data_IF_136848864250
#
_entry.id   IF_136848864250
#
_cell.length_a   1.000
_cell.length_b   1.000
_cell.length_c   1.000
_cell.angle_alpha   90.00
_cell.angle_beta   90.00
_cell.angle_gamma   90.00
#
_symmetry.space_group_name_H-M   'P 1'
#
loop_
_entity.id
_entity.type
_entity.pdbx_description
1 polymer ?
#
# COMPACT_ATOMS: atom_id res chain seq x y z
N UNK A 1 -16.74 -3.13 -13.94
CA UNK A 1 -16.49 -3.39 -11.98
C UNK A 1 -14.85 -3.57 -11.78
N UNK A 2 -14.13 -2.87 -11.05
CA UNK A 2 -12.74 -3.38 -10.93
C UNK A 2 -12.25 -4.19 -10.22
N UNK A 3 -13.29 -4.72 -9.32
CA UNK A 3 -13.32 -5.94 -9.03
C UNK A 3 -13.11 -6.90 -9.32
N UNK A 4 -13.65 -7.17 -11.10
CA UNK A 4 -12.97 -8.34 -11.92
C UNK A 4 -11.91 -8.86 -12.12
N UNK A 5 -11.17 -7.84 -11.66
CA UNK A 5 -9.48 -7.46 -12.13
C UNK A 5 -8.88 -8.08 -10.51
N UNK A 6 -9.82 -8.58 -9.70
CA UNK A 6 -9.16 -9.06 -8.22
C UNK A 6 -7.81 -10.17 -8.41
N UNK A 7 -6.87 -9.71 -7.52
CA UNK A 7 -5.50 -10.99 -7.99
C UNK A 7 -5.16 -11.19 -6.46
N UNK A 8 -4.97 -12.60 -6.48
CA UNK A 8 -4.62 -12.81 -4.99
C UNK A 8 -3.06 -12.29 -4.66
N UNK A 9 -2.61 -11.72 -3.07
CA UNK A 9 -1.23 -11.49 -3.05
C UNK A 9 -1.23 -11.91 -1.85
N UNK A 10 0.29 -12.27 -1.19
CA UNK A 10 0.43 -11.97 -0.03
C UNK A 10 1.51 -11.23 0.02
N UNK A 11 2.41 -11.05 1.08
CA UNK A 11 3.55 -9.72 1.64
C UNK A 11 4.75 -10.84 1.46
N UNK A 12 5.64 -10.30 1.52
CA UNK A 12 7.16 -11.04 0.95
C UNK A 12 7.75 -10.59 2.95
N UNK A 13 7.68 -11.37 3.33
CA UNK A 13 8.87 -11.26 4.70
C UNK A 13 10.38 -11.17 4.26
N UNK A 14 10.19 -11.14 3.00
CA UNK A 14 11.98 -10.86 2.65
C UNK A 14 12.11 -9.41 2.31
N UNK A 15 11.28 -8.52 2.29
CA UNK A 15 10.74 -7.16 2.14
C UNK A 15 10.79 -6.63 3.26
N UNK A 16 10.20 -6.91 3.81
CA UNK A 16 9.62 -6.18 5.40
C UNK A 16 10.54 -5.78 6.30
N UNK A 17 9.96 -4.87 6.39
CA UNK A 17 11.08 -3.48 7.49
C UNK A 17 11.22 -4.32 8.63
N UNK A 18 11.89 -4.47 9.36
CA UNK A 18 12.71 -4.94 10.87
C UNK A 18 11.31 -5.13 12.05
N UNK A 19 11.10 -4.06 11.80
CA UNK A 19 10.13 -3.83 12.59
C UNK A 19 8.64 -4.21 12.40
N UNK A 20 8.22 -4.77 11.53
CA UNK A 20 6.90 -5.26 11.08
C UNK A 20 7.13 -6.33 11.37
N UNK A 21 5.57 -7.10 11.58
CA UNK A 21 5.12 -8.22 11.88
C UNK A 21 3.89 -8.79 10.79
N UNK A 22 4.11 -9.98 10.37
CA UNK A 22 3.11 -10.19 9.27
C UNK A 22 2.65 -11.43 10.23
N UNK A 23 1.01 -11.74 9.70
CA UNK A 23 0.51 -12.87 9.93
C UNK A 23 0.77 -14.11 8.92
N UNK A 24 1.00 -15.13 9.57
CA UNK A 24 1.42 -16.66 9.39
C UNK A 24 0.90 -17.12 7.33
N UNK A 25 -0.31 -16.34 7.09
CA UNK A 25 -0.66 -16.23 5.84
C UNK A 25 -0.37 -15.45 5.00
N UNK A 26 0.58 -14.68 5.11
CA UNK A 26 0.89 -13.10 4.76
C UNK A 26 0.28 -12.48 3.98
N UNK A 27 -1.13 -12.27 5.13
CA UNK A 27 -2.61 -11.57 4.80
C UNK A 27 -2.05 -10.14 5.54
N UNK A 28 -1.46 -10.16 6.63
CA UNK A 28 -2.01 -9.10 7.75
C UNK A 28 -0.60 -8.26 7.99
N UNK A 29 -0.58 -6.97 8.11
CA UNK A 29 0.75 -6.52 8.82
C UNK A 29 0.49 -5.18 9.66
N UNK A 30 1.10 -5.33 10.96
CA UNK A 30 1.49 -4.67 12.44
C UNK A 30 2.71 -3.74 12.18
N UNK A 31 3.01 -2.98 12.80
CA UNK A 31 4.60 -2.41 13.81
C UNK A 31 4.36 -2.98 14.91
N UNK A 32 5.31 -3.71 15.04
CA UNK A 32 5.71 -4.63 16.41
C UNK A 32 6.41 -3.92 17.29
N UNK A 33 6.82 -2.31 17.23
CA UNK A 33 7.87 -1.60 18.48
C UNK A 33 8.76 -2.09 18.51
N UNK A 34 9.22 -3.13 18.85
CA UNK A 34 10.92 -3.76 18.89
C UNK A 34 11.11 -4.23 17.36
N UNK A 35 12.10 -3.69 16.96
CA UNK A 35 12.89 -4.51 15.72
C UNK A 35 13.90 -6.03 16.21
N UNK A 36 13.18 -6.55 15.35
CA UNK A 36 13.65 -8.02 14.97
C UNK A 36 15.30 -7.95 14.17
N UNK A 37 16.11 -9.23 14.92
CA UNK A 37 17.87 -8.62 14.40
C UNK A 37 17.69 -10.00 13.30
N UNK A 38 17.50 -9.60 11.90
CA UNK A 38 17.27 -10.38 10.65
C UNK A 38 18.68 -10.36 9.94
N UNK A 39 19.39 -11.23 8.90
CA UNK A 39 20.18 -11.37 8.16
C UNK A 39 20.35 -10.23 7.49
N UNK A 40 21.45 -9.57 7.11
CA UNK A 40 21.09 -8.33 5.92
C UNK A 40 20.58 -9.10 4.43
N UNK A 41 19.41 -8.34 4.03
CA UNK A 41 18.76 -9.00 2.61
C UNK A 41 18.52 -7.66 1.47
N UNK A 42 18.93 -7.56 0.49
CA UNK A 42 19.05 -6.43 -0.46
C UNK A 42 17.49 -5.80 -0.59
N UNK A 43 16.70 -6.80 -0.54
CA UNK A 43 15.00 -6.69 -0.64
C UNK A 43 14.36 -6.01 0.41
N UNK A 44 14.98 -6.25 1.38
CA UNK A 44 14.47 -5.39 2.66
C UNK A 44 14.72 -4.22 2.93
N UNK A 45 13.65 -3.43 3.55
CA UNK A 45 13.28 -2.35 3.60
C UNK A 45 14.31 -1.78 4.99
N UNK A 46 14.86 -1.26 5.05
CA UNK A 46 15.78 -0.34 6.50
C UNK A 46 15.37 0.75 7.56
N UNK A 47 14.75 1.91 6.24
CA UNK A 47 14.45 3.16 6.47
C UNK A 47 13.16 3.63 6.71
N UNK A 48 12.19 2.76 5.83
CA UNK A 48 10.62 2.76 5.95
C UNK A 48 9.90 1.50 6.05
N UNK A 49 8.96 1.55 6.83
CA UNK A 49 7.87 0.54 7.47
C UNK A 49 7.00 0.22 6.64
N UNK A 50 8.05 0.17 5.58
CA UNK A 50 7.06 -0.64 4.10
C UNK A 50 7.60 -2.56 4.12
N UNK A 51 6.65 -3.21 3.74
CA UNK A 51 6.52 -4.63 2.81
C UNK A 51 6.11 -4.41 1.72
N UNK A 52 6.55 -5.60 0.91
CA UNK A 52 6.01 -5.57 -0.69
C UNK A 52 5.01 -7.05 -0.42
N UNK A 53 4.52 -7.25 -1.69
CA UNK A 53 3.81 -8.40 -1.90
C UNK A 53 4.92 -9.33 -2.55
N UNK A 54 4.33 -10.52 -2.51
CA UNK A 54 5.51 -11.36 -3.27
C UNK A 54 4.97 -11.14 -4.68
N UNK A 55 4.07 -10.89 -5.24
CA UNK A 55 3.17 -10.81 -6.44
C UNK A 55 3.54 -9.67 -7.09
N UNK A 56 3.78 -9.56 -8.41
CA UNK A 56 4.11 -8.23 -9.39
C UNK A 56 3.91 -8.44 -10.99
N UNK A 57 3.33 -6.98 -10.99
CA UNK A 57 2.83 -7.00 -12.27
C UNK A 57 3.50 -6.03 -13.21
N UNK A 58 3.18 -6.67 -14.48
CA UNK A 58 4.35 -6.21 -15.51
C UNK A 58 3.38 -5.40 -16.96
N UNK A 59 1.98 -5.81 -16.76
CA UNK A 59 1.11 -6.08 -17.70
C UNK A 59 -0.08 -6.03 -17.24
N UNK A 60 -1.09 -5.44 -18.28
CA UNK A 60 -2.79 -5.83 -18.09
C UNK A 60 -2.97 -4.99 -16.78
N UNK A 61 -4.11 -5.74 -16.18
CA UNK A 61 -5.19 -5.13 -14.86
C UNK A 61 -5.31 -5.59 -13.76
N UNK A 62 -5.09 -5.28 -12.86
CA UNK A 62 -5.42 -5.90 -11.50
C UNK A 62 -6.01 -5.11 -10.23
N UNK A 63 -5.89 -6.08 -9.20
CA UNK A 63 -7.23 -5.12 -8.28
C UNK A 63 -6.90 -5.60 -7.14
N UNK A 64 -6.44 -5.04 -5.69
CA UNK A 64 -6.46 -5.59 -4.57
C UNK A 64 -7.55 -4.83 -3.42
N UNK A 65 -7.59 -5.23 -2.37
CA UNK A 65 -8.44 -4.53 -1.43
C UNK A 65 -7.78 -4.44 -0.01
N UNK A 66 -7.40 -3.89 0.81
CA UNK A 66 -6.78 -3.83 1.95
C UNK A 66 -7.79 -2.95 3.08
N UNK A 67 -7.98 -3.44 3.96
CA UNK A 67 -9.07 -3.44 5.10
C UNK A 67 -7.81 -2.18 5.93
N UNK A 68 -8.12 -1.30 6.42
CA UNK A 68 -7.74 0.06 7.22
C UNK A 68 -8.10 0.40 8.30
N UNK A 69 -9.30 -0.37 8.34
CA UNK A 69 -10.25 -0.01 10.17
C UNK A 69 -9.26 0.42 11.33
N UNK A 70 -9.35 1.51 11.92
CA UNK A 70 -9.27 1.44 13.69
C UNK A 70 -8.08 2.48 13.15
N UNK A 71 -7.09 2.14 11.92
CA UNK A 71 -6.15 2.68 12.51
C UNK A 71 -6.10 4.13 11.89
N UNK A 72 -5.29 4.73 12.62
CA UNK A 72 -4.97 6.38 12.91
C UNK A 72 -3.88 6.85 11.44
N UNK A 73 -2.75 6.23 10.96
CA UNK A 73 -1.90 6.16 10.14
C UNK A 73 -1.67 4.87 9.21
N UNK A 74 -1.67 5.29 7.76
CA UNK A 74 -1.19 4.21 7.01
C UNK A 74 -0.66 4.72 5.48
N UNK A 75 -0.13 4.03 5.10
CA UNK A 75 0.15 4.15 3.45
C UNK A 75 -0.03 3.08 3.11
N UNK A 76 -0.11 3.00 1.73
CA UNK A 76 -0.56 1.74 0.62
C UNK A 76 -0.28 2.13 -0.76
N UNK A 77 -0.05 0.82 -1.70
CA UNK A 77 -0.44 1.94 -3.00
C UNK A 77 0.37 0.57 -4.27
N UNK A 78 1.22 1.35 -4.80
CA UNK A 78 1.64 0.48 -5.85
C UNK A 78 2.79 0.97 -6.16
N UNK A 79 4.70 0.05 -6.00
CA UNK A 79 5.67 0.73 -6.36
C UNK A 79 6.67 -0.09 -6.86
N UNK A 80 7.31 0.51 -8.29
CA UNK A 80 8.13 0.02 -9.18
C UNK A 80 9.59 -0.96 -8.38
N UNK A 81 9.87 -1.71 -9.06
CA UNK A 81 10.98 -2.63 -8.17
C UNK A 81 11.96 -2.22 -8.16
N UNK A 82 12.38 -1.09 -8.79
CA UNK A 82 14.08 -0.36 -8.78
C UNK A 82 13.28 0.65 -7.66
N UNK A 83 12.93 0.64 -6.61
CA UNK A 83 12.57 1.52 -5.27
C UNK A 83 13.90 1.38 -4.30
N UNK A 84 14.36 2.21 -4.60
CA UNK A 84 15.35 2.56 -2.85
C UNK A 84 14.99 1.42 -1.37
N UNK A 85 15.15 0.62 -1.40
CA UNK A 85 15.22 -0.33 -0.20
C UNK A 85 15.85 0.15 1.10
N UNK A 86 17.06 0.92 1.09
CA UNK A 86 18.06 1.13 2.04
C UNK A 86 18.26 2.64 2.37
N UNK A 87 18.08 3.20 1.39
CA UNK A 87 18.31 5.19 1.20
C UNK A 87 16.83 5.55 1.95
N UNK A 88 16.59 6.81 2.37
CA UNK A 88 15.58 7.61 3.09
C UNK A 88 15.04 8.62 1.98
N UNK A 89 14.19 7.71 1.47
CA UNK A 89 13.13 8.65 0.49
C UNK A 89 12.15 9.48 1.21
N UNK A 90 12.48 11.27 0.73
CA UNK A 90 11.59 11.74 1.63
C UNK A 90 9.98 11.86 1.13
N UNK A 91 9.41 11.15 0.02
CA UNK A 91 8.14 11.31 -0.55
C UNK A 91 8.07 9.66 -1.49
N UNK A 92 7.68 9.24 -1.34
CA UNK A 92 6.75 7.86 -2.65
C UNK A 92 5.70 8.72 -3.51
N UNK A 93 6.76 9.74 -4.45
CA UNK A 93 6.05 10.04 -5.65
C UNK A 93 6.21 9.14 -6.77
N UNK A 94 4.90 9.73 -7.68
CA UNK A 94 5.21 8.44 -9.11
C UNK A 94 6.57 8.91 -9.40
N UNK A 95 7.43 10.12 -9.00
CA UNK A 95 8.69 10.46 -9.66
C UNK A 95 9.80 9.22 -9.08
N UNK A 96 9.48 9.53 -7.50
CA UNK A 96 10.51 8.48 -6.82
C UNK A 96 10.09 7.19 -7.44
N UNK A 97 8.97 6.72 -7.69
CA UNK A 97 8.82 5.05 -8.38
C UNK A 97 7.29 4.48 -7.22
N UNK A 98 6.73 5.14 -6.88
CA UNK A 98 5.50 5.24 -5.90
C UNK A 98 4.31 5.60 -5.96
N UNK A 99 2.93 4.87 -6.27
CA UNK A 99 1.83 5.96 -6.24
C UNK A 99 1.16 5.60 -5.14
N UNK A 100 1.07 5.99 -4.30
CA UNK A 100 0.79 6.23 -2.89
C UNK A 100 -0.35 6.87 -2.03
N UNK A 101 -1.08 5.97 -1.55
CA UNK A 101 -2.10 7.20 -0.84
C UNK A 101 -1.89 7.18 0.23
N UNK A 102 -1.68 8.03 1.57
CA UNK A 102 -1.52 8.16 3.00
C UNK A 102 -2.75 8.40 3.81
N UNK A 103 -2.88 8.35 4.53
CA UNK A 103 -3.75 8.84 6.15
C UNK A 103 -2.88 8.77 6.98
N UNK A 104 -3.02 10.26 7.54
CA UNK A 104 -2.86 10.42 8.92
C UNK A 104 -3.71 11.54 9.66
N UNK A 105 -4.04 11.25 10.79
CA UNK A 105 -4.62 12.26 11.40
C UNK A 105 -5.76 12.76 11.02
N UNK A 106 -6.72 11.87 9.99
CA UNK A 106 -7.39 12.37 9.59
C UNK A 106 -7.53 13.17 8.46
N UNK A 107 -6.37 12.90 7.56
CA UNK A 107 -5.89 14.04 6.22
C UNK A 107 -5.53 12.37 5.66
N UNK A 108 -6.23 12.37 4.36
CA UNK A 108 -6.28 11.63 3.23
C UNK A 108 -5.52 12.25 2.55
N UNK A 109 -4.37 11.83 1.56
CA UNK A 109 -3.19 12.99 0.82
C UNK A 109 -2.81 11.79 -0.15
N UNK A 110 -3.19 12.06 -1.86
CA UNK A 110 -2.22 11.06 -2.56
C UNK A 110 -1.01 11.89 -2.58
N UNK A 111 0.36 11.32 -2.78
CA UNK A 111 1.70 11.61 -2.68
C UNK A 111 2.17 11.87 -4.05
N UNK A 112 2.62 13.09 -4.20
CA UNK A 112 2.60 13.84 -5.60
C UNK A 112 3.49 15.02 -5.20
N UNK A 113 3.79 15.54 -6.44
CA UNK A 113 4.50 16.87 -6.44
C UNK A 113 4.07 18.01 -7.32
N UNK A 114 3.27 19.07 -6.35
CA UNK A 114 2.61 19.13 -5.00
C UNK A 114 1.62 18.25 -4.85
N UNK A 115 1.97 17.47 -3.50
CA UNK A 115 0.86 17.12 -2.54
C UNK A 115 -0.62 16.79 -2.73
N UNK A 116 -1.45 15.81 -3.32
CA UNK A 116 -2.83 15.99 -3.25
C UNK A 116 -3.43 15.87 -2.14
N UNK A 117 -4.70 16.85 -1.98
CA UNK A 117 -5.28 17.03 -0.61
C UNK A 117 -6.27 16.32 -0.90
N UNK A 118 -6.88 15.05 -0.44
CA UNK A 118 -8.08 14.56 -0.76
C UNK A 118 -9.54 14.61 0.01
N UNK A 119 -10.75 14.89 -0.10
CA UNK A 119 -11.56 14.81 0.94
C UNK A 119 -11.79 13.35 1.61
N UNK A 120 -11.75 13.62 3.37
CA UNK A 120 -11.80 12.09 3.82
C UNK A 120 -13.37 12.12 4.61
N UNK A 121 -13.88 10.93 4.07
CA UNK A 121 -15.04 10.52 4.44
C UNK A 121 -14.95 9.95 5.25
N UNK A 122 -16.55 10.35 6.29
CA UNK A 122 -16.43 8.93 7.43
C UNK A 122 -16.18 8.16 7.33
N UNK A 123 -15.55 7.23 8.50
CA UNK A 123 -15.42 6.04 8.45
C UNK A 123 -14.55 5.36 7.10
N UNK A 124 -13.29 5.19 6.58
CA UNK A 124 -12.74 4.87 5.60
C UNK A 124 -12.16 3.40 6.26
N UNK A 125 -12.93 2.35 5.79
CA UNK A 125 -12.64 1.30 6.40
C UNK A 125 -11.78 0.27 5.21
N UNK A 126 -11.77 0.37 4.10
CA UNK A 126 -11.11 -0.47 3.20
C UNK A 126 -10.96 0.08 2.05
N UNK A 127 -9.81 0.22 1.68
CA UNK A 127 -9.31 0.78 0.30
C UNK A 127 -8.81 -0.09 -0.62
N UNK A 128 -10.04 0.01 -1.86
CA UNK A 128 -9.60 -0.29 -3.20
C UNK A 128 -8.24 -0.19 -3.97
N UNK A 129 -7.16 -0.71 -4.67
CA UNK A 129 -6.19 -0.23 -5.06
C UNK A 129 -6.45 -1.44 -6.54
N UNK A 130 -6.69 0.13 -8.12
CA UNK A 130 -6.90 -0.90 -8.94
C UNK A 130 -5.29 0.03 -10.06
N UNK A 131 -4.99 -1.19 -10.62
CA UNK A 131 -4.15 -0.94 -11.77
C UNK A 131 -4.52 -1.04 -12.61
N UNK A 132 -4.59 -0.47 -13.91
CA UNK A 132 -4.06 -0.37 -15.45
C UNK A 132 -3.09 -0.13 -15.95
N UNK A 133 -1.99 -1.26 -16.06
CA UNK A 133 -0.75 -1.35 -16.35
C UNK A 133 -0.71 -0.58 -17.95
N UNK A 134 -1.37 -1.25 -19.01
CA UNK A 134 -1.22 -0.52 -20.49
C UNK A 134 -1.64 0.23 -20.51
N UNK A 135 -2.83 1.24 -19.56
CA UNK A 135 -3.38 2.36 -19.91
C UNK A 135 -2.55 3.41 -18.83
N UNK A 136 -1.13 3.20 -18.06
CA UNK A 136 -0.62 4.20 -17.31
C UNK A 136 -1.91 4.98 -16.44
N UNK A 137 -2.22 3.94 -15.75
CA UNK A 137 -3.81 4.24 -14.42
C UNK A 137 -3.52 3.86 -13.23
N UNK A 138 -2.98 4.49 -12.04
CA UNK A 138 -3.76 3.75 -11.03
C UNK A 138 -4.53 4.38 -9.98
N UNK A 139 -5.53 3.96 -9.67
CA UNK A 139 -6.65 4.18 -8.76
C UNK A 139 -7.07 3.48 -7.55
N UNK A 140 -7.37 4.72 -6.84
CA UNK A 140 -8.02 4.29 -5.40
C UNK A 140 -9.22 4.53 -4.93
N UNK A 141 -9.89 3.73 -4.02
CA UNK A 141 -11.31 3.35 -4.31
C UNK A 141 -11.87 3.23 -2.60
N UNK A 142 -12.93 3.76 -1.86
CA UNK A 142 -13.22 3.34 -0.64
C UNK A 142 -14.55 2.58 -1.34
N UNK A 143 -14.39 1.01 -0.64
CA UNK A 143 -15.01 0.34 -0.84
C UNK A 143 -16.12 0.13 -0.50
N UNK A 144 -16.41 0.42 0.74
CA UNK A 144 -17.51 0.37 1.40
C UNK A 144 -18.65 1.60 1.22
N UNK A 145 -17.99 2.64 0.53
CA UNK A 145 -18.85 3.76 0.20
C UNK A 145 -18.73 3.70 -1.42
N UNK A 146 -18.05 2.54 -1.91
CA UNK A 146 -18.49 2.51 -3.10
C UNK A 146 -18.04 3.25 -4.22
N UNK A 147 -17.65 4.17 -4.15
CA UNK A 147 -17.17 5.33 -4.77
C UNK A 147 -15.70 6.01 -4.61
N UNK A 148 -15.19 6.10 -5.54
CA UNK A 148 -13.57 6.66 -6.34
C UNK A 148 -13.17 7.77 -5.58
N UNK A 149 -11.74 7.56 -4.98
CA UNK A 149 -10.76 8.33 -4.12
C UNK A 149 -10.29 9.29 -5.00
N UNK A 150 -9.45 8.78 -5.47
CA UNK A 150 -8.62 9.10 -6.77
C UNK A 150 -7.80 8.67 -7.90
N UNK A 151 -7.67 9.21 -8.81
CA UNK A 151 -6.85 8.10 -10.20
C UNK A 151 -5.53 9.17 -10.70
N UNK A 152 -4.40 8.26 -10.73
CA UNK A 152 -3.10 8.94 -10.71
C UNK A 152 -3.29 8.98 -12.48
N UNK A 153 -3.21 9.24 -13.28
CA UNK A 153 -3.34 9.22 -15.02
C UNK A 153 -2.48 9.32 -16.10
N UNK A 154 -1.92 8.89 -16.90
CA UNK A 154 -0.67 8.95 -17.66
C UNK A 154 0.93 8.67 -16.86
N UNK A 155 0.69 7.62 -16.39
CA UNK A 155 1.84 7.21 -16.20
C UNK A 155 2.55 6.24 -16.67
N UNK A 156 3.65 6.04 -16.74
CA UNK A 156 4.87 5.43 -17.79
C UNK A 156 5.33 4.42 -17.02
N UNK A 157 4.74 3.13 -16.95
CA UNK A 157 5.24 1.83 -16.18
C UNK A 157 6.06 1.15 -17.53
N UNK A 158 7.28 0.97 -16.85
CA UNK A 158 8.87 0.59 -17.37
C UNK A 158 9.25 -0.55 -16.56
N UNK A 159 8.63 -1.14 -15.62
CA UNK A 159 8.69 -2.22 -14.83
C UNK A 159 8.35 -3.06 -14.02
N UNK A 160 8.17 -3.95 -13.09
CA UNK A 160 7.44 -4.92 -12.72
C UNK A 160 6.55 -3.71 -11.67
N UNK A 161 5.36 -3.69 -11.21
CA UNK A 161 5.25 -2.92 -9.70
C UNK A 161 4.43 -3.70 -8.85
N UNK A 162 5.16 -3.49 -7.75
CA UNK A 162 4.64 -4.26 -6.72
C UNK A 162 3.70 -3.49 -5.95
N UNK A 163 2.40 -4.12 -5.34
CA UNK A 163 1.91 -3.86 -3.82
C UNK A 163 2.75 -3.48 -2.96
N UNK A 164 2.07 -2.68 -2.02
CA UNK A 164 2.75 -2.73 -1.17
C UNK A 164 1.94 -1.96 -0.08
N UNK A 165 2.50 -2.22 1.68
CA UNK A 165 2.07 -1.22 2.55
C UNK A 165 2.71 -1.43 4.00
N UNK A 166 2.01 0.09 4.27
CA UNK A 166 2.81 0.38 4.99
C UNK A 166 1.55 0.96 6.70
N UNK A 167 1.96 -0.02 7.26
CA UNK A 167 1.05 0.63 8.57
C UNK A 167 1.37 1.90 9.84
N UNK A 168 2.30 2.13 9.66
CA UNK A 168 2.86 3.28 10.15
C UNK A 168 3.09 3.13 11.53
N UNK A 169 3.65 3.87 12.33
CA UNK A 169 4.18 3.61 14.04
C UNK A 169 2.92 3.37 14.25
N UNK A 170 3.14 2.54 15.75
CA UNK A 170 2.32 2.07 16.97
C UNK A 170 1.53 3.38 18.14
N UNK A 171 2.22 4.09 17.51
CA UNK A 171 1.95 5.54 18.30
C UNK A 171 1.20 4.96 19.74
N UNK A 172 1.67 4.56 20.66
CA UNK A 172 1.36 4.25 21.79
C UNK A 172 0.02 3.43 22.28
N UNK A 173 0.11 2.55 21.33
CA UNK A 173 -0.90 1.44 20.57
C UNK A 173 -2.21 2.00 20.03
N UNK A 174 -2.11 3.28 20.24
CA UNK A 174 -3.44 3.97 18.89
C UNK A 174 -3.68 4.00 17.47
N UNK A 175 -2.60 3.02 17.24
CA UNK A 175 -2.50 2.77 15.44
C UNK A 175 -1.92 1.38 15.48
N UNK A 176 -2.11 0.41 16.53
CA UNK A 176 -1.87 -0.98 16.59
C UNK A 176 -2.31 -1.75 15.96
N UNK A 177 -3.55 -1.48 15.21
CA UNK A 177 -4.35 -2.48 14.12
C UNK A 177 -3.46 -2.96 13.15
N UNK A 178 -3.96 -3.73 12.30
CA UNK A 178 -3.31 -4.09 11.27
C UNK A 178 -3.63 -3.63 9.58
N UNK A 179 -2.75 -3.44 8.80
CA UNK A 179 -3.70 -3.61 7.72
C UNK A 179 -3.75 -4.93 7.16
N UNK A 180 -4.90 -4.97 6.47
CA UNK A 180 -5.54 -7.05 6.12
C UNK A 180 -5.32 -6.56 4.44
N UNK A 181 -5.19 -7.44 3.64
CA UNK A 181 -5.32 -7.67 2.87
C UNK A 181 -6.65 -8.53 2.52
N UNK A 182 -7.52 -8.26 2.32
CA UNK A 182 -9.09 -8.97 2.41
C UNK A 182 -9.38 -9.33 0.91
N UNK A 183 -9.67 -10.24 0.64
CA UNK A 183 -10.33 -10.52 -0.27
C UNK A 183 -11.72 -9.87 -0.86
N UNK A 184 -12.05 -10.01 -1.93
CA UNK A 184 -13.29 -9.46 -2.10
C UNK A 184 -14.28 -9.53 -2.62
N UNK A 185 -15.00 -9.18 -1.53
CA UNK A 185 -16.71 -9.35 -1.43
C UNK A 185 -17.31 -9.13 -2.77
N UNK A 186 -17.57 -10.38 -3.51
CA UNK A 186 -18.34 -10.03 -4.32
C UNK A 186 -19.92 -9.92 -3.95
N UNK A 187 -20.32 -8.99 -3.27
CA UNK A 187 -21.85 -8.99 -2.58
C UNK A 187 -22.21 -8.66 -4.46
N UNK A 188 -23.24 -8.87 -4.96
CA UNK A 188 -23.87 -8.73 -6.46
C UNK A 188 -24.66 -7.45 -5.92
#
# INVERSE_FOLDING_TARGET
RVQQYEVEVTLDPDTAHPKLILSDDGKQVHHGGVGKKLPDNPKRFTRHLHVLTRQSFSSGRFYFEVQVKDKTAWALGVTRESVSRKDLITSFTPESGGWTLYFLKDKLVFSDNPVVRLPVRAELQKVGVFVDYDAGLVSFYDVEARAHIYSATGCTFSEPLYPFLCPCLHDGGRNSTPLIISPVNQTD
#
